data_IF_564738688343
#
_entry.id   IF_564738688343
#
_cell.length_a   1.000
_cell.length_b   1.000
_cell.length_c   1.000
_cell.angle_alpha   90.00
_cell.angle_beta   90.00
_cell.angle_gamma   90.00
#
_symmetry.space_group_name_H-M   'P 1'
#
loop_
_entity.id
_entity.type
_entity.pdbx_description
1 polymer ?
#
# COMPACT_ATOMS: atom_id res chain seq x y z
N UNK A 1 8.13 -8.48 7.35
CA UNK A 1 7.80 -6.81 7.72
C UNK A 1 5.99 -6.23 7.76
N UNK A 2 5.79 -6.60 8.80
CA UNK A 2 4.36 -6.08 8.86
C UNK A 2 3.96 -4.39 8.88
N UNK A 3 3.11 -3.78 8.08
CA UNK A 3 3.37 -2.52 8.57
C UNK A 3 2.32 -2.26 9.61
N UNK A 4 2.57 -1.95 10.88
CA UNK A 4 1.71 -2.17 11.93
C UNK A 4 1.39 -0.56 12.24
N UNK A 5 1.48 0.24 11.18
CA UNK A 5 1.31 1.63 11.07
C UNK A 5 -0.59 1.79 11.21
N UNK A 6 -0.66 0.64 10.77
CA UNK A 6 -2.50 0.82 10.78
C UNK A 6 -3.21 -0.34 11.49
N UNK A 7 -2.66 -0.99 11.87
CA UNK A 7 -3.12 -1.89 13.40
C UNK A 7 -3.54 -1.27 14.79
N UNK A 8 -3.12 -0.25 14.93
CA UNK A 8 -3.48 0.96 15.81
C UNK A 8 -4.36 1.41 16.92
N UNK A 9 -5.70 0.88 15.89
CA UNK A 9 -7.13 0.97 16.62
C UNK A 9 -8.12 0.24 16.24
N UNK A 10 -7.93 -1.27 17.26
CA UNK A 10 -9.36 -1.82 17.26
C UNK A 10 -10.43 -1.11 17.90
N UNK A 11 -11.29 -0.26 17.72
CA UNK A 11 -12.05 0.21 18.09
C UNK A 11 -13.86 -0.40 17.53
N UNK A 12 -14.71 -0.66 18.36
CA UNK A 12 -15.89 -1.19 17.70
C UNK A 12 -16.66 -1.33 16.62
N UNK A 13 -16.18 -0.56 15.87
CA UNK A 13 -16.32 0.46 14.41
C UNK A 13 -15.27 -0.47 13.33
N UNK A 14 -14.66 -1.52 13.15
CA UNK A 14 -13.26 -1.72 13.19
C UNK A 14 -14.29 -2.12 12.06
N UNK A 15 -14.32 -1.37 10.30
CA UNK A 15 -14.56 -1.91 9.20
C UNK A 15 -13.44 -2.76 8.53
N UNK A 16 -14.02 -4.26 8.86
CA UNK A 16 -13.37 -5.51 8.63
C UNK A 16 -12.91 -5.61 6.65
N UNK A 17 -13.90 -5.12 6.05
CA UNK A 17 -13.86 -4.98 4.55
C UNK A 17 -12.54 -4.23 4.19
N UNK A 18 -12.69 -2.88 4.80
CA UNK A 18 -11.30 -2.11 4.56
C UNK A 18 -10.30 -2.37 4.91
N UNK A 19 -9.83 -3.33 5.86
CA UNK A 19 -8.91 -4.05 6.47
C UNK A 19 -8.65 -5.52 5.28
N UNK A 20 -9.67 -6.03 4.62
CA UNK A 20 -9.28 -7.08 3.85
C UNK A 20 -8.95 -6.81 2.45
N UNK A 21 -8.83 -5.62 2.12
CA UNK A 21 -9.55 -5.09 0.66
C UNK A 21 -7.51 -4.15 0.84
N UNK A 22 -7.48 -3.63 2.27
CA UNK A 22 -6.05 -3.04 2.64
C UNK A 22 -4.59 -4.04 2.82
N UNK A 23 -5.25 -5.45 2.62
CA UNK A 23 -4.07 -6.26 3.03
C UNK A 23 -4.26 -7.20 1.57
N UNK A 24 -5.04 -7.07 0.69
CA UNK A 24 -4.97 -7.85 -0.45
C UNK A 24 -4.26 -6.69 -1.32
N UNK A 25 -4.48 -5.53 -1.15
CA UNK A 25 -3.58 -4.16 -1.94
C UNK A 25 -2.15 -4.41 -1.26
N UNK A 26 -1.88 -4.65 -0.17
CA UNK A 26 -0.92 -4.49 0.62
C UNK A 26 0.51 -6.49 -0.19
N UNK A 27 -0.63 -7.05 -0.33
CA UNK A 27 -0.34 -8.19 -0.83
C UNK A 27 0.20 -8.73 -2.22
N UNK A 28 -0.65 -7.64 -3.18
CA UNK A 28 -0.20 -7.45 -4.25
C UNK A 28 1.13 -6.44 -4.63
N UNK A 29 1.11 -5.43 -4.01
CA UNK A 29 2.14 -4.56 -3.79
C UNK A 29 3.74 -5.35 -3.59
N UNK A 30 3.52 -5.90 -2.54
CA UNK A 30 4.98 -6.44 -2.14
C UNK A 30 5.10 -7.69 -3.36
N UNK A 31 4.28 -8.20 -4.33
CA UNK A 31 4.43 -9.04 -5.54
C UNK A 31 5.06 -8.68 -6.60
N UNK A 32 5.09 -6.94 -6.60
CA UNK A 32 5.21 -6.07 -7.68
C UNK A 32 3.96 -5.89 -8.49
N UNK A 33 2.88 -6.25 -8.23
CA UNK A 33 1.93 -6.29 -9.01
C UNK A 33 1.42 -4.25 -8.70
N UNK A 34 1.82 -3.60 -8.78
CA UNK A 34 1.82 -2.46 -8.49
C UNK A 34 0.57 -2.04 -9.28
N UNK A 35 0.06 -2.29 -10.66
CA UNK A 35 -0.96 -1.34 -11.06
C UNK A 35 -2.33 -2.28 -9.94
N UNK A 36 -2.44 -3.37 -10.11
CA UNK A 36 -3.02 -4.03 -9.28
C UNK A 36 -3.45 -3.40 -8.04
N UNK A 37 -2.59 -3.46 -7.36
CA UNK A 37 -2.30 -2.93 -5.81
C UNK A 37 -2.84 -1.09 -6.03
N UNK A 38 -2.18 -0.90 -6.77
CA UNK A 38 -2.94 0.69 -6.79
C UNK A 38 -4.67 1.15 -7.25
N UNK A 39 -5.02 0.35 -8.02
CA UNK A 39 -6.58 0.39 -8.13
C UNK A 39 -6.56 -0.02 -6.86
N UNK A 40 -6.62 -1.18 -6.05
CA UNK A 40 -7.36 -1.65 -5.00
C UNK A 40 -7.10 -0.26 -3.63
N UNK A 41 -6.05 0.22 -3.53
CA UNK A 41 -5.76 1.24 -2.30
C UNK A 41 -6.44 2.80 -3.04
N UNK A 42 -6.61 2.91 -4.25
CA UNK A 42 -7.51 3.60 -4.66
C UNK A 42 -8.86 3.75 -4.20
N UNK A 43 -9.44 2.32 -4.39
CA UNK A 43 -11.13 2.43 -3.75
C UNK A 43 -11.28 2.24 -2.28
N UNK A 44 -10.27 2.41 -1.73
CA UNK A 44 -10.09 2.39 0.31
C UNK A 44 -10.37 4.24 0.33
N UNK A 45 -11.56 4.12 0.14
CA UNK A 45 -11.91 5.60 0.52
C UNK A 45 -11.14 6.58 1.70
N UNK A 46 -11.49 7.60 2.09
CA UNK A 46 -11.03 8.03 3.29
C UNK A 46 -9.85 7.47 4.15
N UNK A 47 -8.90 7.15 3.75
CA UNK A 47 -7.78 6.35 3.93
C UNK A 47 -6.69 7.04 3.66
N UNK A 48 -5.64 8.01 4.70
CA UNK A 48 -4.65 8.63 4.16
C UNK A 48 -3.55 7.62 3.83
N UNK A 49 -3.52 6.49 4.56
CA UNK A 49 -2.68 5.78 4.07
C UNK A 49 -2.72 4.83 2.72
N UNK A 50 -4.03 4.66 2.55
CA UNK A 50 -4.46 4.02 1.22
C UNK A 50 -3.76 4.71 -0.16
N UNK A 51 -4.09 6.13 0.41
CA UNK A 51 -4.07 7.03 -0.41
C UNK A 51 -2.41 7.25 -0.74
N UNK A 52 -1.51 7.01 0.29
CA UNK A 52 -0.25 7.32 0.05
C UNK A 52 0.74 5.97 -0.11
N UNK A 53 -0.19 4.69 -0.20
CA UNK A 53 0.66 4.13 -0.60
C UNK A 53 -0.32 3.37 -2.30
N UNK A 54 -0.95 4.04 -2.70
CA UNK A 54 -1.50 4.22 -4.38
C UNK A 54 -0.54 5.05 -4.64
N UNK A 55 -0.01 6.48 -4.16
CA UNK A 55 1.27 7.42 -5.22
C UNK A 55 2.49 6.35 -4.95
N UNK A 56 2.68 5.45 -3.71
CA UNK A 56 3.82 4.38 -3.94
C UNK A 56 4.08 3.61 -5.20
N UNK A 57 2.78 2.99 -5.32
CA UNK A 57 2.56 2.24 -6.60
C UNK A 57 2.66 2.68 -7.63
N UNK A 58 1.93 4.00 -8.28
CA UNK A 58 2.20 5.21 -8.99
C UNK A 58 3.99 5.22 -9.35
N UNK A 59 4.53 5.97 -8.27
CA UNK A 59 5.81 6.07 -7.92
C UNK A 59 6.93 4.75 -8.81
N UNK A 60 6.27 3.37 -8.07
CA UNK A 60 7.49 1.95 -8.84
C UNK A 60 7.36 2.24 -10.22
N UNK A 61 5.69 2.00 -10.88
CA UNK A 61 5.45 2.12 -12.62
C UNK A 61 6.01 2.93 -13.07
N UNK A 62 6.46 4.37 -12.50
CA UNK A 62 6.92 4.95 -13.65
C UNK A 62 8.54 4.88 -13.27
N UNK A 63 9.45 3.83 -12.41
CA UNK A 63 10.50 3.64 -12.78
C UNK A 63 11.33 4.34 -11.24
N UNK A 64 10.48 5.37 -10.92
CA UNK A 64 11.14 6.38 -9.58
C UNK A 64 11.28 5.81 -8.62
N UNK A 65 10.87 4.56 -8.26
CA UNK A 65 11.38 4.05 -7.11
C UNK A 65 11.83 2.20 -7.07
N UNK A 66 12.87 1.75 -6.55
CA UNK A 66 13.03 0.79 -6.75
C UNK A 66 12.82 -0.36 -5.51
N UNK A 67 12.14 -1.37 -6.02
CA UNK A 67 11.62 -1.70 -4.24
C UNK A 67 12.49 -3.51 -4.49
N UNK A 68 13.21 -3.20 -3.17
CA UNK A 68 14.08 -4.99 -3.39
C UNK A 68 13.64 -5.11 -1.95
N UNK A 69 13.04 -6.54 -2.10
CA UNK A 69 12.41 -7.46 -0.86
C UNK A 69 12.10 -6.55 0.26
N UNK A 70 10.86 -5.06 -0.07
CA UNK A 70 10.39 -4.24 0.92
C UNK A 70 11.29 -3.59 1.22
N UNK A 71 12.61 -3.39 0.86
CA UNK A 71 13.51 -1.87 1.28
C UNK A 71 13.28 -1.03 -0.10
N UNK A 72 13.56 -0.06 0.18
CA UNK A 72 12.80 0.96 -0.61
C UNK A 72 14.45 1.94 -0.73
N UNK A 73 15.24 1.75 -2.06
CA UNK A 73 15.95 2.41 -2.37
C UNK A 73 15.56 3.71 -3.41
N UNK A 74 15.97 5.08 -2.92
CA UNK A 74 16.02 5.88 -3.78
C UNK A 74 17.24 6.31 -4.27
N UNK A 75 17.18 5.94 -5.66
CA UNK A 75 18.03 6.56 -6.69
C UNK A 75 17.82 8.44 -6.44
N UNK A 76 18.85 8.89 -5.97
CA UNK A 76 19.41 9.86 -6.11
C UNK A 76 20.32 9.92 -7.37
N UNK A 77 19.48 11.12 -7.92
CA UNK A 77 20.28 11.41 -9.46
C UNK A 77 21.51 11.97 -9.34
#
# INVERSE_FOLDING_TARGET
MKIYELLGHKDENTNFEKYTDYRKALSLYYSGSYTEAQKMFMNISGDEAAIMMAKRCQNALEGNIEVIDGVYEMKVK
#
